data_IF_461048360971
#
_entry.id   IF_461048360971
#
_cell.length_a   1.000
_cell.length_b   1.000
_cell.length_c   1.000
_cell.angle_alpha   90.00
_cell.angle_beta   90.00
_cell.angle_gamma   90.00
#
_symmetry.space_group_name_H-M   'P 1'
#
loop_
_entity.id
_entity.type
_entity.pdbx_description
1 polymer ?
#
# COMPACT_ATOMS: atom_id res chain seq x y z
N UNK A 1 16.90 3.04 -5.78
CA UNK A 1 17.66 1.67 -5.87
C UNK A 1 16.88 0.47 -5.75
N UNK A 2 15.44 0.86 -4.90
CA UNK A 2 15.07 -0.66 -4.42
C UNK A 2 14.36 -0.96 -5.09
N UNK A 3 14.01 -0.73 -5.78
CA UNK A 3 12.43 -1.27 -6.56
C UNK A 3 12.73 -2.44 -7.70
N UNK A 4 14.36 -2.47 -7.85
CA UNK A 4 14.38 -3.87 -8.63
C UNK A 4 14.47 -5.58 -7.54
N UNK A 5 13.46 -5.48 -6.33
CA UNK A 5 13.59 -6.13 -5.93
C UNK A 5 12.07 -7.03 -5.97
N UNK A 6 10.72 -6.18 -7.03
CA UNK A 6 10.00 -6.58 -7.28
C UNK A 6 9.86 -7.67 -8.19
N UNK A 7 10.03 -9.20 -7.84
CA UNK A 7 10.16 -10.34 -8.68
C UNK A 7 11.06 -11.25 -8.64
N UNK A 8 11.71 -11.36 -7.36
CA UNK A 8 12.74 -12.62 -7.37
C UNK A 8 11.89 -13.98 -7.61
N UNK A 9 10.80 -14.36 -8.67
CA UNK A 9 10.16 -15.38 -8.31
C UNK A 9 10.56 -16.64 -9.33
N UNK A 10 10.68 -17.75 -9.14
CA UNK A 10 11.27 -18.93 -10.39
C UNK A 10 10.19 -18.95 -11.40
N UNK A 11 9.06 -18.32 -11.49
CA UNK A 11 7.89 -18.11 -12.27
C UNK A 11 7.91 -17.09 -13.27
N UNK A 12 7.66 -17.36 -14.58
CA UNK A 12 7.93 -16.45 -15.62
C UNK A 12 7.25 -14.75 -15.06
N UNK A 13 7.88 -13.77 -15.85
CA UNK A 13 6.97 -12.36 -15.56
C UNK A 13 5.90 -11.89 -15.95
N UNK A 14 4.79 -11.28 -15.84
CA UNK A 14 3.78 -10.73 -16.44
C UNK A 14 3.73 -10.50 -17.60
N UNK A 15 4.52 -10.32 -17.76
CA UNK A 15 5.47 -9.17 -19.21
C UNK A 15 5.25 -10.85 -19.97
N UNK A 16 6.76 -11.50 -19.93
CA UNK A 16 6.86 -12.51 -20.34
C UNK A 16 5.80 -13.72 -20.77
N UNK A 17 4.95 -13.41 -20.01
CA UNK A 17 3.57 -14.34 -20.20
C UNK A 17 2.31 -13.32 -21.68
N UNK A 18 2.49 -12.24 -20.80
CA UNK A 18 1.55 -11.47 -22.17
C UNK A 18 2.25 -11.57 -23.32
N UNK A 19 3.62 -11.33 -23.30
CA UNK A 19 4.62 -10.87 -24.19
C UNK A 19 4.37 -12.44 -25.45
N UNK A 20 4.16 -13.61 -24.97
CA UNK A 20 4.09 -15.32 -25.23
C UNK A 20 2.67 -14.82 -25.81
N UNK A 21 1.66 -14.22 -25.22
CA UNK A 21 0.13 -14.18 -26.39
C UNK A 21 0.53 -13.45 -27.21
N UNK A 22 0.85 -12.11 -26.91
CA UNK A 22 0.29 -11.08 -28.07
C UNK A 22 1.63 -11.49 -29.30
N UNK A 23 2.88 -12.21 -29.16
CA UNK A 23 3.74 -12.40 -29.74
C UNK A 23 4.13 -13.78 -30.32
N UNK A 24 3.02 -14.72 -30.49
CA UNK A 24 3.22 -16.06 -31.04
C UNK A 24 3.09 -15.94 -32.64
N UNK A 25 2.75 -14.80 -33.22
CA UNK A 25 2.37 -14.67 -34.12
C UNK A 25 2.65 -12.69 -34.32
N UNK A 26 4.12 -12.87 -34.71
CA UNK A 26 4.06 -11.04 -34.97
C UNK A 26 3.35 -10.30 -35.91
N UNK A 27 2.38 -11.42 -36.77
CA UNK A 27 1.21 -10.70 -37.39
C UNK A 27 0.41 -10.27 -36.75
N UNK A 28 0.00 -10.91 -35.76
CA UNK A 28 -1.42 -10.92 -34.94
C UNK A 28 -1.44 -9.37 -34.63
N UNK A 29 -0.26 -8.62 -33.76
CA UNK A 29 -0.28 -6.83 -33.84
C UNK A 29 -0.50 -6.43 -35.04
N UNK A 30 -0.27 -6.82 -35.83
CA UNK A 30 -0.55 -5.57 -37.50
C UNK A 30 -2.01 -6.14 -37.76
N UNK A 31 -2.51 -7.25 -37.59
CA UNK A 31 -3.57 -7.79 -38.25
C UNK A 31 -4.52 -7.67 -37.14
N UNK A 32 -4.55 -7.23 -35.54
CA UNK A 32 -5.56 -7.13 -34.93
C UNK A 32 -5.86 -8.13 -33.51
N UNK A 33 -5.66 -7.57 -32.65
CA UNK A 33 -5.14 -8.80 -31.48
C UNK A 33 -7.38 -9.57 -31.50
N UNK A 34 -6.97 -10.92 -31.89
CA UNK A 34 -8.10 -11.39 -32.27
C UNK A 34 -9.16 -12.12 -30.69
N UNK A 35 -10.11 -12.52 -30.92
CA UNK A 35 -10.95 -12.63 -29.00
C UNK A 35 -10.14 -13.61 -28.60
N UNK A 36 -9.49 -14.82 -28.78
CA UNK A 36 -8.40 -15.47 -28.24
C UNK A 36 -7.42 -14.63 -27.41
N UNK A 37 -6.62 -14.13 -28.12
CA UNK A 37 -5.53 -13.21 -27.63
C UNK A 37 -6.00 -12.32 -26.86
N UNK A 38 -6.93 -11.46 -26.65
CA UNK A 38 -7.70 -10.74 -25.69
C UNK A 38 -7.82 -11.68 -24.11
N UNK A 39 -8.54 -12.68 -24.78
CA UNK A 39 -9.23 -13.70 -23.37
C UNK A 39 -8.19 -14.40 -22.83
N UNK A 40 -6.72 -14.96 -23.43
CA UNK A 40 -5.41 -15.17 -22.97
C UNK A 40 -4.75 -14.15 -22.08
N UNK A 41 -5.05 -12.77 -22.41
CA UNK A 41 -4.51 -11.78 -21.39
C UNK A 41 -4.98 -11.21 -20.41
N UNK A 42 -6.19 -11.30 -20.40
CA UNK A 42 -7.16 -11.14 -19.41
C UNK A 42 -6.80 -12.26 -18.39
N UNK A 43 -7.02 -13.58 -18.88
CA UNK A 43 -6.23 -15.23 -18.16
C UNK A 43 -4.97 -14.52 -17.11
N UNK A 44 -4.31 -13.86 -17.80
CA UNK A 44 -2.99 -14.18 -17.43
C UNK A 44 -2.67 -12.75 -16.94
N UNK A 45 -3.24 -11.61 -16.79
CA UNK A 45 -3.98 -10.71 -15.56
C UNK A 45 -4.58 -11.26 -14.03
N UNK A 46 -5.84 -11.79 -14.65
CA UNK A 46 -6.56 -12.40 -13.32
C UNK A 46 -5.79 -13.23 -12.22
N UNK A 47 -4.73 -13.72 -13.57
CA UNK A 47 -3.54 -14.78 -12.70
C UNK A 47 -2.63 -13.88 -11.61
N UNK A 48 -1.99 -12.81 -12.16
CA UNK A 48 -1.43 -11.55 -11.68
C UNK A 48 -1.99 -10.92 -10.73
N UNK A 49 -3.13 -11.28 -9.83
CA UNK A 49 -4.17 -10.69 -9.05
C UNK A 49 -4.32 -9.36 -9.71
N UNK A 50 -4.35 -9.05 -11.06
CA UNK A 50 -5.34 -7.50 -11.13
C UNK A 50 -6.46 -7.09 -10.73
N UNK A 51 -7.58 -8.40 -10.53
CA UNK A 51 -8.97 -8.15 -10.44
C UNK A 51 -9.43 -8.22 -11.20
N UNK A 52 -11.02 -7.58 -11.86
CA UNK A 52 -11.57 -8.53 -13.42
C UNK A 52 -11.29 -6.53 -13.36
N UNK A 53 -12.36 -6.11 -12.48
CA UNK A 53 -12.29 -4.66 -13.05
C UNK A 53 -10.96 -3.64 -13.67
N UNK A 54 -9.45 -4.11 -12.98
CA UNK A 54 -8.40 -3.50 -13.33
C UNK A 54 -8.15 -4.28 -15.39
N UNK A 55 -8.25 -5.64 -15.20
CA UNK A 55 -8.28 -6.16 -16.41
C UNK A 55 -8.12 -6.30 -17.53
N UNK A 56 -10.17 -5.66 -17.53
CA UNK A 56 -10.98 -5.37 -18.48
C UNK A 56 -10.65 -4.21 -18.74
N UNK A 57 -10.34 -2.75 -18.00
CA UNK A 57 -10.35 -2.02 -18.43
C UNK A 57 -8.76 -1.83 -19.00
N UNK A 58 -7.82 -2.84 -18.91
CA UNK A 58 -6.47 -2.90 -19.48
C UNK A 58 -6.50 -3.59 -21.12
N UNK A 59 -7.71 -4.22 -20.91
CA UNK A 59 -7.60 -5.46 -21.88
C UNK A 59 -8.06 -4.26 -23.34
N UNK A 60 -9.19 -3.82 -22.44
CA UNK A 60 -10.27 -2.62 -23.72
C UNK A 60 -9.52 -1.79 -23.87
N UNK A 61 -8.95 -1.22 -23.23
CA UNK A 61 -7.48 0.01 -23.55
C UNK A 61 -6.92 -0.42 -24.76
N UNK A 62 -6.16 -1.57 -24.46
CA UNK A 62 -5.07 -2.28 -25.85
C UNK A 62 -6.04 -2.59 -26.81
N UNK A 63 -6.86 -3.11 -26.76
CA UNK A 63 -7.74 -3.75 -28.49
C UNK A 63 -8.39 -2.12 -29.04
N UNK A 64 -8.75 -1.08 -28.51
CA UNK A 64 -8.67 -0.13 -28.77
C UNK A 64 -7.04 0.44 -29.65
N UNK A 65 -6.68 0.68 -29.02
CA UNK A 65 -5.29 0.77 -29.74
C UNK A 65 -4.70 0.11 -30.72
N UNK A 66 -5.30 -1.14 -30.52
CA UNK A 66 -4.61 -2.32 -31.68
C UNK A 66 -5.65 -1.59 -32.92
N UNK A 67 -6.92 -1.55 -32.62
CA UNK A 67 -7.91 -1.15 -33.99
C UNK A 67 -7.59 0.13 -34.40
N UNK A 68 -6.69 1.04 -34.02
CA UNK A 68 -6.29 2.38 -34.69
C UNK A 68 -5.28 2.34 -35.14
N UNK A 69 -4.40 1.10 -34.50
CA UNK A 69 -2.98 1.12 -35.46
C UNK A 69 -2.11 1.94 -34.88
N UNK A 70 -2.10 1.57 -33.44
CA UNK A 70 -1.09 2.57 -32.94
C UNK A 70 -0.41 1.72 -32.14
N UNK A 71 -0.41 0.56 -32.09
CA UNK A 71 0.68 -1.02 -31.36
C UNK A 71 0.59 -1.70 -32.91
N UNK A 72 2.06 -1.55 -33.22
CA UNK A 72 2.79 -2.21 -34.39
C UNK A 72 3.94 -3.17 -33.96
N UNK A 73 4.66 -3.07 -32.88
CA UNK A 73 5.90 -3.45 -32.52
C UNK A 73 5.72 -3.75 -30.65
N UNK A 74 6.09 -5.24 -30.52
CA UNK A 74 6.75 -5.62 -28.93
C UNK A 74 6.41 -4.06 -28.19
N UNK A 75 7.06 -3.18 -28.01
CA UNK A 75 7.77 -2.22 -27.83
C UNK A 75 6.76 -1.19 -28.01
N UNK A 76 5.49 -1.08 -28.52
CA UNK A 76 4.65 -0.40 -28.60
C UNK A 76 3.43 -0.64 -27.32
N UNK A 77 3.35 -2.04 -27.55
CA UNK A 77 2.66 -2.83 -26.55
C UNK A 77 2.72 -2.89 -25.01
N UNK A 78 4.27 -2.98 -24.82
CA UNK A 78 5.08 -2.89 -23.80
C UNK A 78 4.76 -1.32 -22.87
N UNK A 79 5.13 -0.69 -23.89
CA UNK A 79 4.83 1.09 -23.47
C UNK A 79 3.08 1.21 -23.00
N UNK A 80 2.75 1.39 -24.26
CA UNK A 80 0.83 1.21 -23.89
C UNK A 80 0.48 0.71 -22.21
N UNK A 81 1.16 -0.37 -21.72
CA UNK A 81 0.16 -1.30 -20.31
C UNK A 81 1.06 -0.49 -19.71
N UNK A 82 2.62 -0.41 -19.90
CA UNK A 82 2.93 1.25 -19.30
C UNK A 82 2.45 1.76 -18.73
N UNK A 83 2.07 2.77 -19.39
CA UNK A 83 1.47 4.31 -19.26
C UNK A 83 -0.15 3.57 -18.70
N UNK A 84 -0.56 2.80 -19.55
CA UNK A 84 -2.23 2.52 -18.91
C UNK A 84 -2.26 2.33 -17.09
N UNK A 85 -1.21 1.09 -16.96
CA UNK A 85 -1.10 0.62 -15.81
C UNK A 85 -0.82 1.68 -14.69
N UNK A 86 0.30 2.54 -15.33
CA UNK A 86 1.08 4.30 -14.65
C UNK A 86 -0.32 4.94 -14.50
N UNK A 87 -1.03 5.14 -15.18
CA UNK A 87 -2.30 6.15 -15.27
C UNK A 87 -3.32 5.73 -14.25
N UNK A 88 -3.89 4.24 -14.23
CA UNK A 88 -4.59 3.25 -13.32
C UNK A 88 -4.08 3.70 -11.71
N UNK A 89 -3.11 3.90 -11.77
CA UNK A 89 -2.17 3.64 -10.26
C UNK A 89 -2.11 5.27 -10.04
N UNK A 90 -1.99 5.97 -10.84
CA UNK A 90 -2.28 7.33 -10.30
C UNK A 90 -3.27 7.99 -9.37
N UNK A 91 -2.97 8.72 -8.21
CA UNK A 91 -3.91 9.32 -7.14
C UNK A 91 -3.72 10.68 -7.63
N UNK A 92 -4.93 11.27 -6.81
CA UNK A 92 -5.27 12.56 -7.03
C UNK A 92 -4.20 13.52 -6.04
N UNK A 93 -3.37 12.85 -5.43
CA UNK A 93 -2.20 13.86 -4.22
C UNK A 93 -1.26 13.11 -4.45
N UNK A 94 0.27 13.72 -4.52
CA UNK A 94 1.29 13.33 -4.55
C UNK A 94 1.91 12.33 -3.42
N UNK A 95 2.03 11.10 -3.93
CA UNK A 95 2.53 10.06 -3.51
C UNK A 95 3.54 10.47 -2.74
N UNK A 96 3.93 9.02 -1.47
CA UNK A 96 4.98 9.87 0.28
C UNK A 96 4.77 11.25 0.39
N UNK A 97 3.72 11.80 -0.01
CA UNK A 97 3.27 12.97 0.86
C UNK A 97 2.41 12.70 2.58
N UNK A 98 2.75 13.26 3.67
CA UNK A 98 1.77 13.24 4.89
C UNK A 98 1.56 14.31 5.16
N UNK A 99 0.79 14.63 5.57
CA UNK A 99 -0.34 15.64 6.12
C UNK A 99 0.48 16.45 6.49
N UNK A 100 0.45 17.61 7.42
CA UNK A 100 1.04 18.26 8.43
C UNK A 100 -0.21 19.32 9.01
N UNK A 101 -0.49 19.24 10.27
CA UNK A 101 -1.37 20.00 10.74
C UNK A 101 -1.02 21.44 10.50
N UNK A 102 -2.41 22.19 10.54
CA UNK A 102 -2.16 23.78 11.02
C UNK A 102 -1.56 23.91 11.80
N UNK A 103 -1.47 23.13 13.16
CA UNK A 103 -1.85 23.53 14.75
C UNK A 103 -1.70 22.36 15.58
N UNK A 104 -0.14 22.32 16.06
CA UNK A 104 -0.30 21.06 17.13
C UNK A 104 -0.12 20.31 16.73
N UNK A 105 0.27 19.02 17.03
CA UNK A 105 0.55 17.57 16.67
C UNK A 105 0.14 17.29 15.61
N UNK A 106 0.61 16.89 13.89
CA UNK A 106 0.03 15.82 13.47
C UNK A 106 -0.43 14.41 13.75
N UNK A 107 -1.70 14.30 13.40
CA UNK A 107 -2.19 13.06 14.25
C UNK A 107 -2.35 12.06 12.81
N UNK A 108 -1.21 10.85 12.93
CA UNK A 108 -1.60 9.84 11.91
C UNK A 108 -1.93 8.26 12.38
N UNK A 109 -3.31 7.62 12.39
CA UNK A 109 -3.40 6.68 12.18
C UNK A 109 -3.10 5.42 11.60
N UNK A 110 -2.34 4.49 12.26
CA UNK A 110 -2.09 3.18 11.00
C UNK A 110 -2.92 1.76 11.21
N UNK A 111 -3.67 1.70 10.45
CA UNK A 111 -4.86 0.69 10.68
C UNK A 111 -4.55 -0.08 9.56
N UNK A 112 -5.72 -1.45 9.64
CA UNK A 112 -4.80 -2.78 9.11
C UNK A 112 -4.98 -3.63 9.61
N UNK A 113 -5.22 -5.33 9.07
CA UNK A 113 -5.92 -6.69 10.06
C UNK A 113 -4.21 -6.63 10.70
N UNK A 114 -4.05 -7.83 11.45
CA UNK A 114 -3.05 -8.80 12.08
C UNK A 114 -2.29 -9.18 10.50
N UNK A 115 -0.51 -8.88 10.89
CA UNK A 115 0.12 -9.34 10.28
C UNK A 115 0.26 -9.01 8.68
N UNK A 116 -0.79 -7.63 8.33
CA UNK A 116 0.12 -6.65 7.43
C UNK A 116 1.31 -5.94 7.60
N UNK A 117 1.90 -6.12 8.69
CA UNK A 117 3.12 -5.15 9.05
C UNK A 117 2.79 -3.86 9.54
N UNK A 118 1.77 -3.67 10.39
CA UNK A 118 1.46 -2.36 10.96
C UNK A 118 2.18 -1.50 11.78
N UNK A 119 2.86 -2.64 12.35
CA UNK A 119 3.47 -1.89 13.68
C UNK A 119 4.92 -1.87 13.36
N UNK A 120 5.24 -2.71 12.41
CA UNK A 120 6.91 -2.09 11.13
C UNK A 120 6.15 -1.26 10.41
N UNK A 121 5.58 -0.98 9.97
CA UNK A 121 5.15 0.20 9.23
C UNK A 121 4.71 1.50 9.70
N UNK A 122 4.60 1.72 10.89
CA UNK A 122 4.46 3.04 12.08
C UNK A 122 5.69 3.26 12.26
N UNK A 123 6.97 2.17 12.76
CA UNK A 123 8.22 2.22 12.29
C UNK A 123 9.45 2.90 11.62
N UNK A 124 8.80 2.59 10.24
CA UNK A 124 9.65 2.98 9.00
C UNK A 124 9.04 4.36 8.94
N UNK A 125 8.05 4.52 9.24
CA UNK A 125 7.19 5.92 8.58
C UNK A 125 7.60 7.08 9.40
N UNK A 126 8.11 6.26 10.70
CA UNK A 126 8.43 7.35 12.09
C UNK A 126 9.89 7.74 11.38
N UNK A 127 10.94 6.59 11.52
CA UNK A 127 11.84 6.60 10.61
C UNK A 127 12.46 8.00 9.30
N UNK A 128 11.15 7.89 8.64
CA UNK A 128 11.34 8.46 7.35
C UNK A 128 10.89 9.99 7.46
N UNK A 129 10.05 10.17 8.31
CA UNK A 129 9.21 11.34 8.84
C UNK A 129 10.45 12.44 9.85
N UNK A 130 11.24 11.00 10.53
CA UNK A 130 12.53 11.45 11.57
C UNK A 130 13.34 12.44 10.74
N UNK A 131 13.81 11.45 9.37
CA UNK A 131 14.41 12.24 8.49
C UNK A 131 14.31 13.58 7.61
N UNK A 132 13.23 13.76 7.65
CA UNK A 132 12.53 15.17 6.99
C UNK A 132 12.51 16.01 7.69
N UNK A 133 13.27 15.71 8.92
CA UNK A 133 13.30 16.73 10.35
C UNK A 133 11.99 17.27 11.08
N UNK A 134 10.85 16.16 11.17
CA UNK A 134 9.62 16.13 11.73
C UNK A 134 10.16 15.58 13.35
N UNK A 135 9.52 16.06 14.34
CA UNK A 135 9.73 15.98 15.94
C UNK A 135 8.66 14.76 16.00
N UNK A 136 9.16 13.07 15.83
CA UNK A 136 7.54 12.59 16.27
C UNK A 136 8.18 11.79 17.72
N UNK A 137 6.31 11.33 17.92
CA UNK A 137 6.07 10.25 18.92
C UNK A 137 5.43 8.99 18.18
N UNK A 138 5.63 8.02 19.00
CA UNK A 138 5.23 6.78 18.91
C UNK A 138 4.19 6.69 19.81
N UNK A 139 3.05 5.86 19.77
CA UNK A 139 1.81 5.40 20.40
C UNK A 139 1.20 4.00 19.94
N UNK A 140 1.47 3.50 21.16
CA UNK A 140 1.20 1.66 20.82
C UNK A 140 0.22 1.67 21.46
N UNK A 141 -1.16 1.53 20.57
CA UNK A 141 -2.61 1.41 20.82
C UNK A 141 -3.15 -0.09 20.62
N UNK A 142 -2.05 -0.73 20.42
CA UNK A 142 -2.51 -2.50 19.93
C UNK A 142 -2.42 -2.90 21.48
N UNK A 143 -2.72 -2.53 22.91
CA UNK A 143 -3.08 -2.75 23.61
C UNK A 143 -3.20 -4.27 24.18
N UNK A 144 -4.01 -5.13 23.64
CA UNK A 144 -3.88 -6.34 23.90
C UNK A 144 -3.32 -7.36 23.31
N UNK A 145 -2.16 -7.15 22.52
CA UNK A 145 -1.26 -7.57 22.08
C UNK A 145 0.41 -6.94 22.78
N UNK A 146 0.32 -7.55 24.09
CA UNK A 146 1.71 -7.60 24.90
C UNK A 146 3.14 -7.54 23.68
N UNK A 147 3.18 -8.49 22.89
CA UNK A 147 4.40 -8.58 21.52
C UNK A 147 4.48 -7.37 20.64
N UNK A 148 2.67 -6.88 20.39
CA UNK A 148 3.15 -6.03 19.77
C UNK A 148 3.24 -4.35 20.43
N UNK A 149 3.12 -4.24 21.63
CA UNK A 149 3.65 -2.94 22.14
C UNK A 149 5.16 -3.13 22.40
N UNK A 150 5.46 -4.01 23.18
CA UNK A 150 7.13 -4.22 23.38
C UNK A 150 7.43 -4.50 21.97
N UNK A 151 7.27 -4.74 20.76
CA UNK A 151 7.60 -4.69 19.54
C UNK A 151 8.11 -2.89 18.83
N UNK A 152 7.01 -2.28 19.41
CA UNK A 152 7.13 -1.06 18.68
C UNK A 152 7.99 -0.05 19.81
N UNK A 153 7.92 -0.79 21.33
CA UNK A 153 8.78 0.30 21.99
C UNK A 153 10.58 -0.23 21.85
N UNK A 154 10.93 -1.19 21.42
CA UNK A 154 11.76 -1.40 20.44
C UNK A 154 12.46 -1.16 19.70
N UNK A 155 11.34 -0.81 18.56
CA UNK A 155 11.63 0.07 17.48
C UNK A 155 11.76 1.31 17.85
N UNK A 156 10.95 1.96 18.65
CA UNK A 156 11.03 3.58 19.50
C UNK A 156 12.26 3.85 19.91
N UNK A 157 12.96 2.84 20.85
CA UNK A 157 14.38 3.09 21.58
C UNK A 157 15.46 3.03 20.07
N UNK A 158 15.13 2.28 19.17
CA UNK A 158 16.26 1.83 18.17
C UNK A 158 16.21 2.77 17.64
N UNK A 159 15.05 3.69 17.43
CA UNK A 159 14.88 5.27 16.40
C UNK A 159 15.41 6.41 17.45
N UNK A 160 15.55 6.12 18.35
CA UNK A 160 15.59 7.62 19.47
C UNK A 160 14.33 7.95 19.90
N UNK A 161 13.25 7.73 19.51
CA UNK A 161 11.95 8.37 19.57
C UNK A 161 11.29 8.21 20.67
N UNK A 162 10.67 9.18 21.37
CA UNK A 162 9.54 8.39 22.28
C UNK A 162 8.60 8.05 21.90
N UNK A 163 7.64 6.93 23.15
CA UNK A 163 6.67 6.39 22.87
C UNK A 163 6.18 6.19 24.11
N UNK A 164 4.52 6.32 23.48
CA UNK A 164 3.49 6.38 24.59
C UNK A 164 2.82 4.58 24.27
N UNK A 165 2.70 3.94 25.99
CA UNK A 165 2.10 2.52 25.79
C UNK A 165 0.96 2.58 27.22
N UNK A 166 0.13 1.90 26.66
CA UNK A 166 -0.99 1.85 27.60
C UNK A 166 -0.68 0.60 28.36
N UNK A 167 -1.09 0.28 29.32
CA UNK A 167 -1.07 -0.89 30.28
C UNK A 167 -1.72 -2.24 29.27
N UNK A 168 -1.37 -3.17 29.73
CA UNK A 168 -1.95 -4.58 28.91
C UNK A 168 -3.32 -4.60 28.82
N UNK A 169 -4.04 -4.95 27.98
CA UNK A 169 -5.83 -4.61 27.89
C UNK A 169 -6.41 -3.35 28.29
N UNK A 170 -5.36 -2.04 28.44
CA UNK A 170 -5.88 -1.19 28.81
C UNK A 170 -6.66 -0.44 27.38
N UNK A 171 -7.31 0.64 27.65
CA UNK A 171 -8.07 1.42 26.04
C UNK A 171 -7.12 1.84 25.40
N UNK A 172 -7.17 1.33 24.24
CA UNK A 172 -6.34 2.30 23.16
C UNK A 172 -6.41 3.64 22.80
N UNK A 173 -8.06 4.12 23.08
CA UNK A 173 -8.45 5.69 22.88
C UNK A 173 -8.06 6.24 23.89
N UNK A 174 -7.19 5.78 25.01
CA UNK A 174 -6.55 6.33 25.97
C UNK A 174 -5.30 6.79 25.15
N UNK A 175 -4.79 5.82 25.54
CA UNK A 175 -3.17 5.78 24.88
C UNK A 175 -2.87 6.70 23.70
N UNK A 176 -4.08 6.83 22.73
CA UNK A 176 -3.87 7.65 21.51
C UNK A 176 -4.12 8.98 21.69
N UNK A 177 -5.21 9.40 23.13
CA UNK A 177 -5.19 10.71 24.03
C UNK A 177 -3.81 11.16 24.66
N UNK A 178 -3.48 10.38 25.15
CA UNK A 178 -2.16 10.58 25.90
C UNK A 178 -0.77 11.23 25.31
N UNK A 179 -0.74 10.30 24.30
CA UNK A 179 0.14 10.43 22.76
C UNK A 179 0.07 11.80 22.75
N UNK A 180 -1.41 12.29 22.01
CA UNK A 180 -1.50 13.49 21.93
C UNK A 180 -1.09 14.75 22.88
N UNK A 181 -1.09 14.48 24.27
CA UNK A 181 -1.09 15.23 25.15
C UNK A 181 0.67 15.18 25.38
N UNK A 182 1.23 14.22 25.09
CA UNK A 182 2.82 14.50 25.78
C UNK A 182 3.73 15.04 24.54
N UNK A 183 2.92 14.69 22.91
CA UNK A 183 3.38 15.17 21.93
C UNK A 183 3.56 16.98 21.84
N UNK A 184 1.78 17.30 22.52
CA UNK A 184 1.77 18.76 22.44
C UNK A 184 2.68 19.52 23.81
N UNK A 185 2.82 19.13 24.67
CA UNK A 185 3.74 19.05 26.13
C UNK A 185 4.91 19.17 25.80
N UNK A 186 5.54 18.16 24.57
CA UNK A 186 7.06 18.33 24.43
C UNK A 186 7.73 19.13 23.41
N UNK A 187 6.76 19.74 22.46
CA UNK A 187 6.80 20.42 21.25
C UNK A 187 7.30 19.26 20.26
N UNK A 188 6.03 18.22 20.14
CA UNK A 188 6.62 16.80 19.17
C UNK A 188 5.78 17.54 17.76
N UNK A 189 5.43 17.13 16.49
CA UNK A 189 5.19 17.60 15.83
C UNK A 189 4.13 17.13 15.18
N UNK A 190 4.18 15.14 15.23
CA UNK A 190 3.25 14.31 14.89
C UNK A 190 3.76 13.23 15.76
N UNK A 191 2.60 12.49 15.88
CA UNK A 191 2.30 11.35 16.98
C UNK A 191 1.60 10.26 15.68
N UNK A 192 2.36 9.42 16.02
CA UNK A 192 2.16 7.68 15.08
C UNK A 192 1.51 7.06 16.03
N UNK A 193 0.12 6.52 15.88
CA UNK A 193 -0.48 5.67 16.50
C UNK A 193 -0.52 4.37 15.63
N UNK A 194 -0.04 3.25 16.11
CA UNK A 194 0.25 1.77 16.05
C UNK A 194 -1.34 0.48 16.69
N UNK A 195 -2.40 0.96 15.66
CA UNK A 195 -3.08 0.50 16.11
C UNK A 195 -3.49 -1.15 16.30
N UNK A 196 -4.89 -2.37 16.95
CA UNK A 196 -5.06 -3.64 17.06
C UNK A 196 -5.57 -3.45 15.50
N UNK A 197 -5.64 -5.24 15.42
CA UNK A 197 -6.02 -5.30 13.65
C UNK A 197 -6.55 -6.65 13.84
N UNK A 198 -7.41 -7.50 14.81
CA UNK A 198 -7.93 -8.26 15.02
C UNK A 198 -8.85 -8.41 14.45
N UNK A 199 -9.26 -9.41 13.08
CA UNK A 199 -10.16 -9.10 12.18
C UNK A 199 -11.23 -10.17 12.56
N UNK A 200 -10.83 -10.90 13.55
CA UNK A 200 -11.80 -12.45 13.70
C UNK A 200 -12.84 -11.64 14.85
N UNK A 201 -12.86 -10.93 15.04
CA UNK A 201 -13.59 -9.85 15.92
C UNK A 201 -14.02 -8.55 15.17
N UNK A 202 -14.29 -8.85 13.85
CA UNK A 202 -14.76 -7.47 13.19
C UNK A 202 -15.22 -6.59 13.26
N UNK A 203 -16.53 -6.64 14.24
CA UNK A 203 -17.12 -5.44 15.00
C UNK A 203 -16.35 -4.91 15.88
N UNK A 204 -16.16 -5.44 16.52
CA UNK A 204 -15.24 -5.02 18.10
C UNK A 204 -14.06 -3.79 17.73
N UNK A 205 -13.46 -4.86 16.37
CA UNK A 205 -12.13 -4.07 15.85
C UNK A 205 -12.48 -2.47 15.62
N UNK A 206 -13.84 -2.64 14.38
CA UNK A 206 -14.13 -1.64 14.01
C UNK A 206 -14.93 -0.44 14.71
N UNK A 207 -15.29 -0.88 16.19
CA UNK A 207 -16.05 0.17 17.03
C UNK A 207 -14.97 0.73 17.90
N UNK A 208 -13.92 -0.03 18.30
CA UNK A 208 -12.52 0.34 18.43
C UNK A 208 -11.79 1.02 18.17
N UNK A 209 -11.68 1.53 16.58
CA UNK A 209 -11.18 2.26 15.78
C UNK A 209 -12.15 3.18 15.80
N UNK A 210 -13.43 3.32 15.26
CA UNK A 210 -14.22 4.71 15.77
C UNK A 210 -14.07 4.88 16.68
N UNK A 211 -13.83 4.71 17.73
CA UNK A 211 -13.90 4.98 19.19
C UNK A 211 -12.20 6.03 19.73
N UNK A 212 -11.17 5.60 18.66
CA UNK A 212 -10.21 5.74 18.84
C UNK A 212 -10.34 7.37 18.21
N UNK A 213 -10.59 7.45 16.74
CA UNK A 213 -10.92 8.54 15.82
C UNK A 213 -11.73 9.49 16.46
N UNK A 214 -12.60 9.25 17.16
CA UNK A 214 -13.91 10.26 17.87
C UNK A 214 -12.87 10.81 18.89
N UNK A 215 -12.09 10.06 19.41
CA UNK A 215 -11.46 10.49 21.21
C UNK A 215 -10.70 11.06 20.39
N UNK A 216 -9.85 10.88 19.26
CA UNK A 216 -8.29 12.02 18.87
C UNK A 216 -9.28 13.22 17.93
N UNK A 217 -10.16 13.40 17.70
CA UNK A 217 -10.81 14.03 17.19
C UNK A 217 -11.51 15.32 18.00
N UNK A 218 -12.38 14.93 19.10
CA UNK A 218 -12.42 15.57 20.43
C UNK A 218 -11.44 16.58 21.25
N UNK A 219 -9.89 15.30 21.05
CA UNK A 219 -9.00 16.26 21.51
C UNK A 219 -8.13 16.89 20.97
N UNK A 220 -7.87 17.39 19.47
CA UNK A 220 -7.21 17.80 19.14
C UNK A 220 -8.20 17.98 17.38
N UNK A 221 -9.18 19.02 16.88
CA UNK A 221 -10.06 19.50 16.34
C UNK A 221 -9.23 19.42 14.57
N UNK A 222 -9.78 18.69 13.88
CA UNK A 222 -9.03 18.05 12.54
C UNK A 222 -8.50 16.63 12.06
N UNK A 223 -8.37 16.18 13.63
CA UNK A 223 -7.66 14.79 13.75
C UNK A 223 -8.48 13.28 13.90
N UNK A 224 -7.83 12.31 13.24
CA UNK A 224 -6.34 12.00 12.73
C UNK A 224 -6.44 12.96 10.79
N UNK A 225 -5.27 13.65 11.18
CA UNK A 225 -4.99 14.12 9.50
C UNK A 225 -4.69 13.32 8.71
N UNK A 226 -4.15 11.70 9.21
CA UNK A 226 -4.19 11.16 8.32
C UNK A 226 -4.89 9.95 9.19
N UNK A 227 -5.47 8.76 8.09
CA UNK A 227 -5.63 7.49 8.38
C UNK A 227 -4.97 6.35 7.27
N UNK A 228 -4.20 5.72 7.09
CA UNK A 228 -3.30 5.14 6.33
C UNK A 228 -3.38 3.46 7.13
N UNK A 229 -4.13 3.37 5.71
CA UNK A 229 -4.78 1.42 5.77
C UNK A 229 -3.57 0.51 5.26
N UNK A 230 -2.78 0.00 6.02
CA UNK A 230 -1.61 -1.04 5.87
C UNK A 230 -2.28 -2.91 5.17
N UNK A 231 -2.37 -2.94 4.24
CA UNK A 231 -2.55 -3.99 3.20
C UNK A 231 -1.15 -4.32 2.92
N UNK A 232 -1.61 -6.19 2.82
CA UNK A 232 -0.29 -6.98 2.58
C UNK A 232 -0.94 -7.23 0.87
N UNK A 233 0.48 -6.95 0.67
CA UNK A 233 -0.09 -6.91 -0.84
C UNK A 233 0.23 -8.73 -1.59
N UNK A 234 0.36 -9.81 -0.66
CA UNK A 234 0.66 -11.22 -0.96
C UNK A 234 -0.57 -11.70 -0.92
N UNK A 235 -1.84 -10.91 -0.59
CA UNK A 235 -3.22 -11.67 -0.34
C UNK A 235 -4.01 -11.43 -1.50
N UNK A 236 -3.57 -10.52 -2.40
CA UNK A 236 -4.79 -10.49 -3.41
C UNK A 236 -5.98 -10.08 -3.13
N UNK A 237 -6.57 -10.60 -3.98
CA UNK A 237 -8.38 -10.07 -3.56
C UNK A 237 -9.02 -10.28 -2.13
N UNK A 238 -8.16 -10.66 -1.00
CA UNK A 238 -8.59 -10.68 0.35
C UNK A 238 -8.46 -9.41 0.81
N UNK A 239 -7.24 -8.65 0.15
CA UNK A 239 -6.77 -7.51 0.53
C UNK A 239 -8.40 -6.24 0.29
N UNK A 240 -8.28 -6.31 -1.09
CA UNK A 240 -9.41 -5.54 -1.46
C UNK A 240 -10.40 -5.39 -0.44
N UNK A 241 -11.08 -6.59 0.08
CA UNK A 241 -12.49 -6.81 0.63
C UNK A 241 -11.96 -6.30 2.12
N UNK A 242 -10.64 -6.65 2.91
CA UNK A 242 -10.34 -5.91 3.93
C UNK A 242 -10.24 -4.52 3.84
N UNK A 243 -10.18 -3.90 2.61
CA UNK A 243 -9.50 -2.91 2.71
C UNK A 243 -10.96 -2.03 2.84
N UNK A 244 -12.23 -2.55 2.29
CA UNK A 244 -13.65 -2.21 1.95
C UNK A 244 -14.41 -2.02 3.44
N UNK A 245 -13.82 -2.82 3.92
CA UNK A 245 -14.48 -2.88 5.77
C UNK A 245 -13.67 -1.71 6.50
N UNK A 246 -12.01 -1.63 6.21
CA UNK A 246 -12.17 -0.42 6.81
C UNK A 246 -12.23 0.88 6.64
N UNK A 247 -12.36 0.87 5.30
CA UNK A 247 -13.05 2.07 4.85
C UNK A 247 -14.51 2.68 4.96
N UNK A 248 -15.04 1.78 5.16
CA UNK A 248 -16.56 1.93 5.73
C UNK A 248 -16.68 2.78 7.49
N UNK A 249 -15.59 1.85 8.03
CA UNK A 249 -15.46 2.11 10.00
C UNK A 249 -15.10 3.57 9.73
N UNK A 250 -13.63 3.66 9.13
CA UNK A 250 -12.70 4.67 9.25
C UNK A 250 -11.54 5.56 8.55
N UNK A 251 -12.70 5.98 7.62
CA UNK A 251 -12.36 6.72 6.24
C UNK A 251 -10.39 7.00 5.81
N UNK A 252 -10.16 6.02 5.56
CA UNK A 252 -8.56 6.40 5.12
C UNK A 252 -8.51 6.96 4.54
N UNK A 253 -7.02 7.45 4.71
CA UNK A 253 -6.74 9.03 3.33
C UNK A 253 -5.86 8.35 2.65
N UNK A 254 -5.32 7.23 2.93
CA UNK A 254 -4.25 6.67 1.99
C UNK A 254 -3.94 5.26 2.15
N UNK A 255 -3.10 4.77 1.58
CA UNK A 255 -3.02 3.17 1.39
C UNK A 255 -1.42 3.41 1.31
N UNK A 256 -1.00 2.18 2.16
CA UNK A 256 0.74 1.26 2.66
C UNK A 256 0.22 0.30 1.96
N UNK A 257 1.43 -0.24 0.63
CA UNK A 257 1.12 -1.84 0.68
C UNK A 257 2.27 -1.96 0.96
N UNK A 258 2.15 -3.27 1.69
CA UNK A 258 3.52 -4.18 2.33
C UNK A 258 3.59 -5.27 1.49
N UNK A 259 4.73 -5.87 1.51
CA UNK A 259 5.32 -7.52 1.68
C UNK A 259 5.46 -7.59 -0.23
N UNK A 260 6.17 -6.54 -0.80
CA UNK A 260 6.08 -6.81 -2.73
C UNK A 260 7.53 -7.13 -2.54
N UNK A 261 8.27 -7.43 -2.04
CA UNK A 261 9.48 -7.68 -2.14
C UNK A 261 9.76 -9.22 -2.37
N UNK A 262 8.54 -10.17 -1.95
CA UNK A 262 8.55 -11.40 -2.03
C UNK A 262 7.04 -12.07 -2.89
N UNK A 263 6.39 -11.36 -3.89
CA UNK A 263 5.33 -11.41 -4.84
C UNK A 263 5.87 -11.14 -5.94
N UNK A 264 5.33 -11.97 -7.31
CA UNK A 264 5.55 -11.60 -8.71
C UNK A 264 3.73 -10.90 -8.82
N UNK A 265 3.11 -10.77 -7.63
CA UNK A 265 1.92 -10.58 -7.62
C UNK A 265 1.47 -8.74 -7.66
N UNK A 266 2.57 -8.05 -8.05
CA UNK A 266 2.33 -6.42 -7.93
C UNK A 266 0.96 -6.06 -8.73
N UNK A 267 0.13 -7.26 -9.46
CA UNK A 267 -1.31 -6.48 -10.02
C UNK A 267 -2.43 -6.32 -8.61
N UNK A 268 -2.02 -7.10 -7.39
CA UNK A 268 -2.78 -6.41 -6.31
C UNK A 268 -3.45 -5.19 -5.94
N UNK A 269 -1.72 -4.52 -6.05
CA UNK A 269 -1.72 -3.14 -6.17
C UNK A 269 -2.75 -2.26 -6.96
N UNK A 270 -2.95 -2.71 -8.19
CA UNK A 270 -4.10 -2.80 -9.22
C UNK A 270 -5.37 -2.46 -8.69
N UNK A 271 -5.38 -3.56 -8.30
CA UNK A 271 -6.73 -4.15 -8.03
C UNK A 271 -7.04 -3.05 -6.36
N UNK A 272 -5.69 -2.56 -5.45
CA UNK A 272 -6.55 -2.47 -4.50
C UNK A 272 -6.78 -0.89 -5.06
N UNK A 273 -5.96 -0.57 -5.87
CA UNK A 273 -5.84 1.43 -6.30
C UNK A 273 -7.52 1.41 -6.99
N UNK A 274 -8.21 0.32 -7.73
CA UNK A 274 -9.09 0.62 -8.69
C UNK A 274 -10.29 0.14 -7.90
N UNK A 275 -10.38 -0.69 -6.84
CA UNK A 275 -11.57 -1.25 -6.00
C UNK A 275 -11.79 -0.23 -5.06
N UNK A 276 -10.78 0.19 -4.28
CA UNK A 276 -10.40 1.34 -3.05
C UNK A 276 -10.75 2.73 -3.21
N UNK A 277 -10.59 3.02 -4.19
CA UNK A 277 -10.28 4.64 -4.65
C UNK A 277 -9.43 5.82 -3.77
N UNK A 278 -8.23 4.50 -3.09
CA UNK A 278 -7.58 5.53 -1.99
C UNK A 278 -6.16 5.51 -2.64
N UNK A 279 -5.52 6.86 -2.70
CA UNK A 279 -4.20 7.05 -2.99
C UNK A 279 -3.26 5.64 -1.92
N UNK A 280 -2.41 5.38 -2.82
CA UNK A 280 -1.30 4.54 -2.16
C UNK A 280 -0.29 5.58 -2.07
N UNK A 281 0.27 5.91 -0.72
CA UNK A 281 1.31 6.52 -0.51
C UNK A 281 2.50 5.74 -0.30
N UNK A 282 2.62 4.80 0.11
CA UNK A 282 3.85 4.09 0.23
C UNK A 282 3.91 2.69 -0.30
N UNK A 283 5.08 1.98 -0.16
CA UNK A 283 5.00 0.23 -0.58
C UNK A 283 6.08 -0.20 0.64
N UNK A 284 6.05 -1.25 1.15
CA UNK A 284 6.86 -2.15 1.82
C UNK A 284 7.82 -2.77 0.93
N UNK A 285 9.11 -2.90 0.93
CA UNK A 285 9.70 -3.58 -0.32
C UNK A 285 10.68 -4.54 0.60
N UNK A 286 11.20 -4.67 1.78
CA UNK A 286 11.64 -5.56 2.73
C UNK A 286 11.95 -5.06 4.31
N UNK A 287 12.36 -5.62 4.93
CA UNK A 287 12.42 -5.64 6.43
C UNK A 287 13.16 -4.48 6.96
N UNK A 288 14.03 -4.04 6.44
CA UNK A 288 14.77 -2.37 7.23
C UNK A 288 14.37 -1.34 6.95
N UNK A 289 14.17 -0.91 8.03
CA UNK A 289 13.57 0.42 8.20
C UNK A 289 13.92 1.81 7.34
N UNK A 290 14.89 1.05 6.35
CA UNK A 290 14.60 1.66 5.08
C UNK A 290 13.42 1.29 3.94
N UNK A 291 12.80 0.27 3.87
CA UNK A 291 12.49 -0.76 2.86
C UNK A 291 10.67 0.09 2.89
N UNK A 292 10.80 1.53 3.21
CA UNK A 292 9.41 1.92 2.86
C UNK A 292 9.47 3.34 2.27
N UNK A 293 8.89 2.80 0.89
CA UNK A 293 9.23 4.03 -0.09
C UNK A 293 7.90 4.58 -0.64
N UNK A 294 8.41 6.05 -1.07
CA UNK A 294 6.90 6.55 -1.46
C UNK A 294 6.68 5.47 -3.01
N UNK A 295 5.48 5.71 -3.35
CA UNK A 295 4.52 4.93 -4.28
C UNK A 295 4.91 5.95 -5.85
N UNK A 296 5.56 5.44 -6.68
CA UNK A 296 5.34 6.25 -8.21
C UNK A 296 5.29 5.33 -9.00
N UNK A 297 3.92 5.44 -9.35
CA UNK A 297 3.41 4.80 -10.38
C UNK A 297 3.81 4.65 -11.58
N UNK A 298 4.62 5.19 -12.43
CA UNK A 298 5.49 5.19 -13.39
C UNK A 298 6.57 3.87 -12.96
N UNK A 299 7.11 4.42 -11.91
CA UNK A 299 8.06 3.07 -11.90
C UNK A 299 7.83 1.41 -11.63
N UNK A 300 6.94 1.72 -10.90
CA UNK A 300 5.98 0.74 -10.58
C UNK A 300 5.61 -0.04 -11.70
N UNK A 301 4.56 0.33 -12.40
CA UNK A 301 4.32 0.10 -13.91
C UNK A 301 5.56 -0.41 -14.54
N UNK A 302 6.61 0.09 -14.86
CA UNK A 302 8.28 -0.77 -15.48
C UNK A 302 8.60 -1.46 -14.71
N UNK A 303 8.92 -1.88 -13.42
CA UNK A 303 9.11 -2.74 -12.80
C UNK A 303 8.25 -3.90 -12.68
N UNK A 304 7.16 -3.86 -12.65
CA UNK A 304 6.08 -5.23 -12.76
C UNK A 304 5.86 -5.55 -14.15
N UNK A 305 6.03 -5.08 -15.02
CA UNK A 305 6.26 -5.20 -16.72
C UNK A 305 7.53 -5.69 -17.19
N UNK A 306 8.22 -5.27 -16.22
CA UNK A 306 10.37 -5.81 -16.31
C UNK A 306 9.99 -7.55 -16.60
N UNK A 307 11.59 -7.82 -17.78
CA UNK A 307 11.43 -9.21 -17.99
C UNK A 307 12.31 -9.84 -16.70
N UNK A 308 11.77 -11.09 -16.46
CA UNK A 308 12.86 -11.78 -14.91
C UNK A 308 14.35 -11.87 -15.29
N UNK A 309 14.99 -10.99 -14.56
CA UNK A 309 16.67 -11.36 -14.80
C UNK A 309 16.69 -13.02 -15.18
N UNK A 310 17.64 -12.85 -16.09
CA UNK A 310 17.81 -14.07 -16.62
C UNK A 310 19.17 -14.34 -15.56
N UNK A 311 18.95 -16.32 -14.91
CA UNK A 311 19.78 -16.22 -14.19
C UNK A 311 20.72 -16.91 -14.59
N UNK A 312 22.12 -15.86 -14.04
CA UNK A 312 23.03 -16.31 -14.50
C UNK A 312 23.48 -17.67 -14.51
N UNK A 313 23.54 -18.35 -15.51
CA UNK A 313 24.07 -19.98 -15.51
C UNK A 313 25.35 -19.85 -15.35
#
# INVERSE_FOLDING_TARGET
>A
MKYNRLGSSEKPSVWSRIKRIALTDVGALIRGLNADDLENMERVLIEADFGVAATVELTEALEDEVRRGKLKTEADLKRSLQNRLADMLRGAEDPGSVARASSGPTVILIVGVNGTGKTTTAAKLAWKLQKEGRKVLLAAADTYRAGAVAQLQVWANRLGLPCVAGAPGGDPASVAFDAIDAASSRGLDTVIVDTAGRLHTQEGLMEELRKITRVVGRRLPGAPHETLLVLDGTVGQNAVQQGKLFAEAVSPTGLIVTKLDGSARGGAVAALRRELALPIRFIGLGESVEDLEPFDPERFAENLLAEAPVAAS
#
